data_IF_148235828731
#
_entry.id   IF_148235828731
#
_cell.length_a   1.000
_cell.length_b   1.000
_cell.length_c   1.000
_cell.angle_alpha   90.00
_cell.angle_beta   90.00
_cell.angle_gamma   90.00
#
_symmetry.space_group_name_H-M   'P 1'
#
loop_
_entity.id
_entity.type
_entity.pdbx_description
1 polymer ?
#
# COMPACT_ATOMS: atom_id res chain seq x y z
N UNK A 1 23.34 -22.88 23.02
CA UNK A 1 22.03 -24.53 22.72
C UNK A 1 21.47 -24.39 21.20
N UNK A 2 21.32 -25.42 20.38
CA UNK A 2 20.96 -25.67 19.40
C UNK A 2 19.70 -26.23 19.65
N UNK A 3 18.43 -25.80 18.94
CA UNK A 3 16.81 -26.92 18.52
C UNK A 3 17.05 -28.15 19.12
N UNK A 4 17.80 -28.69 18.01
CA UNK A 4 17.83 -30.29 17.91
C UNK A 4 18.68 -30.85 18.87
N UNK A 5 19.54 -29.98 19.58
CA UNK A 5 19.94 -30.06 20.71
C UNK A 5 19.00 -30.36 22.05
N UNK A 6 18.56 -29.54 22.66
CA UNK A 6 17.15 -29.28 23.27
C UNK A 6 16.18 -30.38 23.15
N UNK A 7 15.79 -30.71 21.94
CA UNK A 7 14.97 -31.96 21.33
C UNK A 7 15.79 -32.70 22.02
N UNK A 8 17.07 -33.74 21.76
CA UNK A 8 17.51 -34.77 21.86
C UNK A 8 17.45 -34.70 23.90
N UNK A 9 17.85 -33.57 24.19
CA UNK A 9 18.17 -33.22 25.80
C UNK A 9 16.85 -33.70 26.00
N UNK A 10 15.85 -33.50 25.92
CA UNK A 10 14.07 -33.78 26.39
C UNK A 10 13.67 -34.73 26.25
N UNK A 11 14.12 -35.50 25.11
CA UNK A 11 14.16 -36.47 24.48
C UNK A 11 12.35 -36.74 23.76
N UNK A 12 12.41 -35.59 22.97
CA UNK A 12 11.30 -35.42 22.35
C UNK A 12 10.93 -35.17 20.97
N UNK A 13 9.83 -35.12 20.33
CA UNK A 13 10.03 -35.27 18.58
C UNK A 13 9.95 -33.39 18.33
N UNK A 14 10.45 -33.43 16.93
CA UNK A 14 10.19 -32.05 16.94
C UNK A 14 8.38 -31.32 16.72
N UNK A 15 7.83 -32.43 16.02
CA UNK A 15 6.49 -32.60 16.00
C UNK A 15 6.12 -31.96 17.83
N UNK A 16 6.32 -32.70 18.37
CA UNK A 16 5.63 -32.65 20.08
C UNK A 16 4.40 -31.64 20.24
N UNK A 17 3.72 -31.48 20.98
CA UNK A 17 2.64 -30.86 21.90
C UNK A 17 3.80 -30.29 22.69
N UNK A 18 3.42 -28.96 22.92
CA UNK A 18 4.02 -27.87 24.33
C UNK A 18 3.66 -28.82 25.82
N UNK A 19 2.34 -29.68 26.08
CA UNK A 19 2.09 -30.44 27.08
C UNK A 19 3.24 -31.45 26.96
N UNK A 20 3.11 -32.22 26.08
CA UNK A 20 4.34 -33.52 25.61
C UNK A 20 5.68 -32.64 26.16
N UNK A 21 6.14 -31.36 26.01
CA UNK A 21 7.86 -30.84 26.40
C UNK A 21 7.68 -30.82 27.66
N UNK A 22 6.00 -30.19 28.54
CA UNK A 22 6.16 -30.18 29.66
C UNK A 22 6.56 -31.09 30.22
N UNK A 23 5.79 -32.07 30.31
CA UNK A 23 5.50 -33.30 30.61
C UNK A 23 7.25 -33.97 30.32
N UNK A 24 7.72 -34.10 29.53
CA UNK A 24 9.52 -34.96 29.46
C UNK A 24 10.02 -33.90 30.33
N UNK A 25 9.92 -32.68 30.38
CA UNK A 25 10.91 -31.96 31.43
C UNK A 25 10.72 -32.35 32.29
N UNK A 26 9.33 -32.16 33.35
CA UNK A 26 9.53 -33.01 34.28
C UNK A 26 9.62 -34.52 35.31
N UNK A 27 9.85 -35.41 33.65
CA UNK A 27 10.57 -36.69 34.08
C UNK A 27 11.68 -36.33 33.81
N UNK A 28 12.58 -36.37 32.89
CA UNK A 28 14.30 -35.58 32.99
C UNK A 28 14.71 -34.79 34.51
N UNK A 29 13.61 -33.95 34.61
CA UNK A 29 14.20 -32.78 36.01
C UNK A 29 13.79 -33.56 37.44
N UNK A 30 13.15 -34.99 37.47
CA UNK A 30 13.02 -36.01 38.81
C UNK A 30 14.13 -37.18 38.29
N UNK A 31 14.67 -37.19 37.22
CA UNK A 31 15.58 -37.70 37.14
C UNK A 31 16.91 -36.94 37.75
N UNK A 32 17.07 -35.65 37.50
CA UNK A 32 18.20 -34.86 37.77
C UNK A 32 18.17 -34.55 39.11
N UNK A 33 17.69 -34.77 39.94
CA UNK A 33 17.41 -34.34 41.70
C UNK A 33 18.88 -34.07 42.34
N UNK A 34 19.63 -34.68 42.03
CA UNK A 34 21.49 -34.27 42.56
C UNK A 34 22.05 -33.60 41.66
N UNK A 35 21.82 -33.03 40.33
CA UNK A 35 22.56 -32.55 39.58
C UNK A 35 22.26 -31.22 38.88
N UNK A 36 22.88 -30.14 40.17
CA UNK A 36 22.53 -28.91 39.48
C UNK A 36 22.95 -28.44 38.29
N UNK A 37 23.89 -28.59 38.03
CA UNK A 37 24.25 -28.41 36.10
C UNK A 37 23.28 -29.07 35.28
N UNK A 38 22.93 -30.36 35.60
CA UNK A 38 22.12 -30.83 34.55
C UNK A 38 20.88 -30.40 34.75
N UNK A 39 19.98 -29.78 35.68
CA UNK A 39 18.91 -29.33 35.85
C UNK A 39 19.07 -28.05 35.38
N UNK A 40 19.94 -27.16 35.02
CA UNK A 40 20.19 -26.13 34.27
C UNK A 40 20.32 -26.11 32.93
N UNK A 41 20.96 -27.01 32.45
CA UNK A 41 20.80 -27.47 31.00
C UNK A 41 19.02 -27.77 30.42
N UNK A 42 18.52 -28.75 31.07
CA UNK A 42 17.49 -28.67 31.35
C UNK A 42 16.11 -27.82 31.21
N UNK A 43 16.33 -26.37 31.79
CA UNK A 43 15.38 -25.81 31.94
C UNK A 43 16.13 -24.36 30.65
N UNK A 44 17.51 -24.52 30.27
CA UNK A 44 17.88 -23.68 29.18
C UNK A 44 17.28 -24.40 27.70
N UNK A 45 17.15 -25.63 27.69
CA UNK A 45 16.23 -26.36 26.59
C UNK A 45 14.96 -26.61 26.83
N UNK A 46 14.03 -26.43 28.05
CA UNK A 46 12.96 -26.12 28.12
C UNK A 46 12.73 -24.75 27.34
N UNK A 47 13.24 -23.55 27.87
CA UNK A 47 13.38 -22.29 27.53
C UNK A 47 13.33 -22.12 25.83
N UNK A 48 14.43 -22.44 25.87
CA UNK A 48 14.60 -22.63 23.82
C UNK A 48 13.58 -22.88 23.11
N UNK A 49 12.60 -23.92 23.63
CA UNK A 49 12.01 -24.53 22.96
C UNK A 49 10.55 -23.74 22.93
N UNK A 50 10.09 -23.06 24.04
CA UNK A 50 9.29 -22.10 24.23
C UNK A 50 9.33 -20.60 23.80
N UNK A 51 10.53 -20.56 23.77
CA UNK A 51 11.06 -19.39 22.84
C UNK A 51 10.75 -19.30 21.37
N UNK A 52 11.21 -20.53 21.20
CA UNK A 52 10.95 -20.90 19.43
C UNK A 52 9.54 -20.63 18.93
N UNK A 53 8.50 -21.51 19.65
CA UNK A 53 6.91 -21.71 19.58
C UNK A 53 6.73 -19.74 19.83
N UNK A 54 6.83 -19.22 20.08
CA UNK A 54 6.67 -17.66 20.75
C UNK A 54 7.12 -17.32 19.61
N UNK A 55 8.26 -17.22 19.03
CA UNK A 55 8.40 -16.63 17.70
C UNK A 55 8.11 -17.44 16.46
N UNK A 56 7.24 -18.45 16.54
CA UNK A 56 6.24 -19.08 15.72
C UNK A 56 4.93 -18.77 15.32
N UNK A 57 4.64 -18.18 17.05
CA UNK A 57 3.25 -17.37 17.03
C UNK A 57 3.05 -16.34 16.84
N UNK A 58 4.36 -15.22 16.93
CA UNK A 58 4.51 -14.12 16.01
C UNK A 58 4.87 -13.90 14.97
N UNK A 59 5.30 -15.00 13.86
CA UNK A 59 5.32 -14.94 12.55
C UNK A 59 4.20 -15.93 12.04
N UNK A 60 3.26 -15.83 12.77
CA UNK A 60 1.72 -16.21 12.23
C UNK A 60 1.73 -17.89 11.79
N UNK A 61 2.58 -18.34 12.19
CA UNK A 61 3.10 -19.97 12.32
C UNK A 61 2.42 -20.34 13.06
N UNK A 62 1.50 -20.85 13.53
CA UNK A 62 0.24 -21.73 14.12
C UNK A 62 0.51 -23.08 14.25
N UNK A 63 1.33 -23.69 15.57
CA UNK A 63 1.57 -25.37 14.60
C UNK A 63 -0.20 -26.29 15.04
N UNK A 64 -0.40 -25.56 14.60
CA UNK A 64 -2.03 -26.51 14.34
C UNK A 64 -3.00 -25.61 13.43
N UNK A 65 -3.12 -26.07 12.61
CA UNK A 65 -3.78 -25.23 11.59
C UNK A 65 -5.70 -25.72 11.51
N UNK A 66 -6.02 -26.85 12.69
CA UNK A 66 -7.40 -26.57 13.30
C UNK A 66 -7.75 -25.77 14.14
N UNK A 67 -6.24 -24.46 14.58
CA UNK A 67 -6.93 -23.75 15.59
C UNK A 67 -7.89 -22.79 14.30
N UNK A 68 -9.15 -22.77 14.48
CA UNK A 68 -9.88 -21.82 13.32
C UNK A 68 -10.16 -20.10 14.63
N UNK A 69 -9.09 -19.03 13.91
CA UNK A 69 -9.18 -17.84 14.59
C UNK A 69 -11.01 -17.68 14.45
N UNK A 70 -11.50 -17.14 15.83
CA UNK A 70 -12.75 -16.41 15.60
C UNK A 70 -12.36 -15.72 14.37
N UNK A 71 -13.01 -16.46 13.06
CA UNK A 71 -13.66 -15.36 11.50
C UNK A 71 -14.58 -14.08 12.43
N UNK A 72 -13.65 -12.98 13.04
CA UNK A 72 -14.34 -11.89 13.14
C UNK A 72 -14.56 -11.64 11.69
N UNK A 73 -16.07 -12.14 11.46
CA UNK A 73 -16.91 -11.33 10.07
C UNK A 73 -16.21 -10.18 10.00
N UNK A 74 -15.85 -9.41 9.51
CA UNK A 74 -15.06 -8.16 9.00
C UNK A 74 -16.43 -7.27 9.42
N UNK A 75 -16.42 -6.72 10.36
CA UNK A 75 -17.96 -5.71 10.55
C UNK A 75 -17.74 -5.07 8.94
N UNK A 76 -18.77 -5.32 8.86
CA UNK A 76 -19.43 -4.66 7.73
C UNK A 76 -19.27 -3.32 8.34
N UNK A 77 -18.32 -2.46 7.92
CA UNK A 77 -18.47 -0.74 8.31
C UNK A 77 -19.48 -0.29 8.18
N UNK A 78 -20.28 0.21 9.51
CA UNK A 78 -21.61 0.41 9.21
C UNK A 78 -21.56 2.24 7.98
N UNK A 79 -22.17 1.66 6.93
CA UNK A 79 -21.84 2.40 5.88
C UNK A 79 -21.72 3.76 5.80
N UNK A 80 -20.85 4.57 6.00
CA UNK A 80 -20.61 6.08 5.76
C UNK A 80 -20.86 6.32 3.98
N UNK A 81 -22.32 6.81 4.57
CA UNK A 81 -23.20 7.23 2.74
C UNK A 81 -23.23 5.97 1.83
N UNK A 82 -24.47 6.05 1.82
CA UNK A 82 -25.20 4.99 0.17
C UNK A 82 -24.39 5.42 -0.84
N UNK A 83 -23.79 4.74 -1.17
CA UNK A 83 -23.13 5.09 -3.19
C UNK A 83 -24.10 5.12 -3.90
N UNK A 84 -24.07 5.57 -4.89
CA UNK A 84 -25.28 5.89 -5.90
C UNK A 84 -24.96 4.55 -6.51
N UNK A 85 -26.24 4.07 -7.34
CA UNK A 85 -25.78 2.77 -7.48
C UNK A 85 -25.38 2.43 -8.84
N UNK A 86 -24.88 3.51 -9.62
CA UNK A 86 -24.27 3.46 -11.28
C UNK A 86 -22.67 3.12 -10.56
N UNK A 87 -22.37 3.56 -9.42
CA UNK A 87 -20.99 3.92 -8.91
C UNK A 87 -20.69 2.51 -8.23
N UNK A 88 -21.80 1.67 -7.66
CA UNK A 88 -21.47 0.51 -7.31
C UNK A 88 -21.35 -0.41 -8.44
N UNK A 89 -22.17 -0.94 -9.03
CA UNK A 89 -21.87 -1.65 -10.87
C UNK A 89 -20.51 -1.48 -11.31
N UNK A 90 -20.06 0.03 -10.84
CA UNK A 90 -18.90 0.46 -11.68
C UNK A 90 -17.72 -0.24 -10.98
N UNK A 91 -17.88 -0.21 -9.26
CA UNK A 91 -16.72 -0.53 -8.55
C UNK A 91 -16.54 -2.04 -8.57
N UNK A 92 -17.81 -2.62 -8.53
CA UNK A 92 -18.18 -4.10 -8.32
C UNK A 92 -17.49 -4.72 -9.60
N UNK A 93 -17.84 -4.45 -10.63
CA UNK A 93 -16.67 -4.73 -12.09
C UNK A 93 -15.64 -4.45 -12.16
N UNK A 94 -14.59 -3.89 -11.40
CA UNK A 94 -13.64 -2.98 -11.65
C UNK A 94 -12.69 -3.99 -10.26
N UNK A 95 -11.67 -5.22 -10.67
CA UNK A 95 -10.96 -5.82 -9.81
C UNK A 95 -9.46 -4.79 -9.06
N UNK A 96 -10.17 -3.64 -8.82
CA UNK A 96 -9.54 -2.64 -8.20
C UNK A 96 -9.12 -2.67 -6.86
N UNK A 97 -8.53 -2.95 -5.78
CA UNK A 97 -8.41 -2.95 -4.46
C UNK A 97 -7.75 -1.37 -3.97
N UNK A 98 -8.97 -0.92 -2.90
CA UNK A 98 -8.69 0.98 -2.87
C UNK A 98 -8.03 0.31 -1.38
N UNK A 99 -6.65 0.11 -1.16
CA UNK A 99 -5.75 -0.02 -0.16
C UNK A 99 -5.16 1.26 0.20
N UNK A 100 -4.90 1.44 2.10
CA UNK A 100 -4.39 2.46 2.32
C UNK A 100 -2.92 3.04 2.06
N UNK A 101 -2.70 3.93 1.47
CA UNK A 101 -1.20 4.16 0.88
C UNK A 101 -0.25 4.13 1.86
N UNK A 102 0.77 3.35 1.82
CA UNK A 102 2.16 3.68 3.15
C UNK A 102 2.77 5.22 3.23
N UNK A 103 2.63 5.51 4.01
CA UNK A 103 3.51 7.31 4.26
C UNK A 103 5.06 7.75 3.24
N UNK A 104 5.81 6.20 3.56
CA UNK A 104 6.85 6.51 2.84
C UNK A 104 6.08 6.27 1.25
N UNK A 105 5.16 5.92 0.56
CA UNK A 105 5.02 5.97 -0.95
C UNK A 105 4.51 7.69 -1.28
N UNK A 106 4.05 7.42 0.22
CA UNK A 106 3.25 9.37 0.04
C UNK A 106 3.97 10.04 -0.44
N UNK A 107 5.11 10.69 0.33
CA UNK A 107 5.76 11.84 0.19
C UNK A 107 6.60 11.54 -1.33
N UNK A 108 6.88 10.74 -1.88
CA UNK A 108 7.89 10.18 -3.14
C UNK A 108 6.69 10.64 -3.87
N UNK A 109 5.65 9.89 -4.05
CA UNK A 109 4.07 10.34 -4.84
C UNK A 109 3.70 11.99 -4.95
N UNK A 110 3.92 12.49 -3.70
CA UNK A 110 3.09 13.89 -3.70
C UNK A 110 4.44 14.78 -4.71
N UNK A 111 5.72 14.34 -3.74
CA UNK A 111 6.73 15.29 -4.76
C UNK A 111 6.63 15.21 -5.64
N UNK A 112 6.73 13.75 -6.63
CA UNK A 112 7.00 14.23 -8.06
C UNK A 112 5.53 14.81 -8.56
N UNK A 113 4.48 14.67 -8.14
CA UNK A 113 2.94 15.37 -8.59
C UNK A 113 3.12 16.99 -8.43
N UNK A 114 3.02 17.02 -7.09
CA UNK A 114 3.08 18.49 -6.75
C UNK A 114 4.71 19.06 -7.26
N UNK A 115 5.99 18.58 -7.52
CA UNK A 115 6.69 19.21 -8.34
C UNK A 115 5.96 19.45 -10.04
N UNK A 116 5.20 18.51 -10.59
CA UNK A 116 4.39 18.95 -11.06
C UNK A 116 3.50 19.66 -11.90
N UNK A 117 2.48 20.05 -10.39
CA UNK A 117 1.29 21.00 -10.16
C UNK A 117 2.29 22.64 -10.35
N UNK A 118 3.20 22.83 -9.55
CA UNK A 118 4.07 24.41 -9.68
C UNK A 118 5.06 24.13 -10.92
N UNK A 119 5.61 23.09 -11.47
CA UNK A 119 5.81 23.48 -12.62
C UNK A 119 4.70 23.80 -14.04
N UNK A 120 3.50 23.21 -13.81
CA UNK A 120 2.30 23.79 -14.66
C UNK A 120 2.23 25.15 -14.37
N UNK A 121 2.02 25.42 -12.52
CA UNK A 121 1.42 26.79 -12.52
C UNK A 121 2.58 28.16 -13.01
N UNK A 122 4.00 27.43 -12.61
CA UNK A 122 4.62 28.39 -12.84
C UNK A 122 4.95 28.87 -14.98
N UNK A 123 4.53 27.79 -15.64
CA UNK A 123 4.47 27.85 -16.88
C UNK A 123 3.22 28.23 -17.51
N UNK A 124 1.86 28.48 -16.66
CA UNK A 124 0.64 29.34 -17.00
C UNK A 124 0.72 30.34 -16.58
N UNK A 125 1.65 31.26 -15.82
CA UNK A 125 1.88 32.63 -15.42
C UNK A 125 2.59 33.27 -15.87
N UNK A 126 3.92 32.69 -16.74
CA UNK A 126 4.90 33.27 -17.58
C UNK A 126 4.25 33.83 -18.79
N UNK A 127 4.61 35.15 -19.31
CA UNK A 127 4.65 35.24 -19.87
C UNK A 127 5.62 34.75 -21.21
N UNK A 128 5.32 34.12 -22.38
CA UNK A 128 6.34 33.02 -23.47
C UNK A 128 7.67 34.13 -23.44
N UNK A 129 8.20 33.59 -22.49
CA UNK A 129 9.79 34.27 -22.69
C UNK A 129 11.03 33.17 -22.98
N UNK A 130 11.18 32.63 -24.00
CA UNK A 130 12.46 32.53 -24.56
C UNK A 130 13.36 30.97 -23.97
N UNK A 131 12.32 29.76 -23.97
CA UNK A 131 12.96 28.11 -24.41
C UNK A 131 12.91 27.91 -25.63
N UNK A 132 12.97 27.06 -25.97
CA UNK A 132 13.05 26.08 -27.74
C UNK A 132 11.72 25.19 -27.63
N UNK A 133 10.97 25.43 -26.89
CA UNK A 133 9.88 24.55 -26.45
C UNK A 133 8.66 26.11 -26.34
N UNK A 134 7.62 25.57 -27.57
CA UNK A 134 6.57 26.16 -28.03
C UNK A 134 5.57 26.35 -26.93
N UNK A 135 4.72 27.21 -26.90
CA UNK A 135 3.72 27.57 -25.61
C UNK A 135 2.76 26.43 -25.73
N UNK A 136 2.61 25.62 -26.51
CA UNK A 136 1.56 24.53 -26.88
C UNK A 136 2.26 23.41 -26.12
N UNK A 137 3.63 22.84 -26.53
CA UNK A 137 4.37 21.65 -26.38
C UNK A 137 4.38 21.54 -24.97
N UNK A 138 4.12 22.82 -24.13
CA UNK A 138 4.41 22.56 -22.30
C UNK A 138 3.53 21.72 -21.37
N UNK A 139 1.93 22.18 -21.67
CA UNK A 139 1.40 21.16 -20.70
C UNK A 139 1.02 19.94 -21.61
N UNK A 140 1.43 19.75 -22.86
CA UNK A 140 1.50 18.26 -23.35
C UNK A 140 2.77 17.65 -22.84
N UNK A 141 3.69 17.86 -22.49
CA UNK A 141 5.08 17.47 -21.85
C UNK A 141 4.90 17.38 -20.30
N UNK A 142 3.72 17.92 -20.00
CA UNK A 142 4.10 17.64 -18.32
C UNK A 142 2.67 16.99 -18.39
N UNK A 143 1.96 16.61 -18.74
CA UNK A 143 0.93 15.31 -19.27
C UNK A 143 1.40 14.20 -19.61
N UNK A 144 2.35 14.14 -20.27
CA UNK A 144 3.64 12.98 -21.28
C UNK A 144 4.39 12.36 -19.59
N UNK A 145 4.54 13.17 -19.03
CA UNK A 145 5.84 12.98 -17.74
C UNK A 145 4.90 12.84 -16.66
N UNK A 146 4.12 12.86 -16.54
CA UNK A 146 2.66 12.56 -15.76
C UNK A 146 1.91 11.39 -15.91
N UNK A 147 1.67 11.25 -17.11
CA UNK A 147 1.66 9.47 -17.25
C UNK A 147 2.17 8.99 -17.46
N UNK A 148 3.72 9.04 -17.52
CA UNK A 148 4.45 7.74 -17.65
C UNK A 148 5.18 7.43 -15.73
N UNK A 149 4.57 8.79 -14.97
CA UNK A 149 5.38 8.32 -13.49
C UNK A 149 3.91 8.08 -12.81
N UNK A 150 2.73 7.84 -13.52
CA UNK A 150 1.96 6.85 -12.93
C UNK A 150 1.79 5.36 -13.36
N UNK A 151 2.25 4.54 -14.33
CA UNK A 151 2.86 4.01 -15.37
C UNK A 151 3.92 3.61 -14.10
N UNK A 152 4.94 3.96 -13.99
CA UNK A 152 6.21 3.68 -13.40
C UNK A 152 5.14 3.57 -12.02
N UNK A 153 5.03 3.95 -11.50
CA UNK A 153 4.07 3.80 -9.72
C UNK A 153 3.22 2.83 -9.56
N UNK A 154 2.25 2.82 -10.85
CA UNK A 154 1.64 1.32 -10.68
C UNK A 154 2.43 0.16 -11.29
N UNK A 155 3.14 0.06 -11.79
CA UNK A 155 4.31 -0.73 -12.36
C UNK A 155 5.56 -1.24 -10.97
N UNK A 156 5.92 -0.54 -10.97
CA UNK A 156 6.18 -0.58 -8.80
C UNK A 156 5.62 -1.20 -8.00
N UNK A 157 3.80 -1.08 -8.30
CA UNK A 157 3.36 -2.04 -7.27
C UNK A 157 2.54 -3.65 -7.54
N UNK A 158 2.87 -3.83 -8.69
CA UNK A 158 3.03 -5.11 -9.22
C UNK A 158 1.73 -5.36 -9.84
N UNK A 159 0.94 -4.51 -11.07
CA UNK A 159 0.26 -4.21 -11.12
C UNK A 159 0.91 -4.50 -12.75
N UNK A 160 -0.41 -5.92 -13.41
CA UNK A 160 -0.17 -5.85 -15.00
C UNK A 160 0.33 -4.24 -15.71
N UNK A 161 1.18 -4.30 -16.18
CA UNK A 161 1.18 -2.59 -17.29
C UNK A 161 -0.23 -2.81 -17.95
N UNK A 162 -0.92 -3.46 -18.74
CA UNK A 162 -2.01 -3.37 -19.79
C UNK A 162 -3.30 -2.95 -18.71
N UNK A 163 -3.03 -3.71 -17.57
CA UNK A 163 -4.25 -2.95 -16.54
C UNK A 163 -3.66 -1.54 -15.90
N UNK A 164 -2.65 -1.28 -15.55
CA UNK A 164 -2.02 0.06 -15.21
C UNK A 164 -2.55 1.09 -16.28
N UNK A 165 -2.05 1.02 -17.59
CA UNK A 165 -2.52 1.73 -18.46
C UNK A 165 -4.35 1.95 -19.09
N UNK A 166 -4.91 1.04 -18.66
CA UNK A 166 -6.49 0.80 -18.87
C UNK A 166 -6.72 2.41 -17.40
N UNK A 167 -6.44 1.91 -16.26
CA UNK A 167 -6.50 2.41 -15.37
C UNK A 167 -5.96 4.25 -15.16
N UNK A 168 -4.98 4.43 -15.78
CA UNK A 168 -4.37 5.62 -15.80
C UNK A 168 -5.17 6.17 -16.91
N UNK A 169 -5.77 5.87 -18.31
CA UNK A 169 -6.25 6.34 -18.99
C UNK A 169 -7.34 6.40 -18.70
N UNK A 170 -8.23 5.90 -18.20
CA UNK A 170 -9.66 6.17 -17.44
C UNK A 170 -9.65 7.56 -16.09
N UNK A 171 -8.21 7.40 -15.49
CA UNK A 171 -8.09 8.80 -15.01
C UNK A 171 -8.20 9.90 -15.52
N UNK A 172 -7.27 9.91 -16.64
CA UNK A 172 -6.96 10.85 -17.64
C UNK A 172 -8.72 11.52 -18.17
N UNK A 173 -9.08 10.08 -18.79
CA UNK A 173 -10.35 10.65 -19.23
C UNK A 173 -11.95 11.63 -18.28
N UNK A 174 -11.55 10.67 -16.92
CA UNK A 174 -12.20 11.83 -15.89
C UNK A 174 -11.83 12.92 -15.45
N UNK A 175 -10.53 12.97 -15.43
CA UNK A 175 -9.64 14.66 -14.80
C UNK A 175 -10.01 15.34 -16.00
N UNK A 176 -10.04 15.14 -16.80
CA UNK A 176 -10.54 15.73 -18.52
C UNK A 176 -11.97 16.58 -18.28
N UNK A 177 -12.42 15.34 -18.47
CA UNK A 177 -13.83 15.76 -18.57
C UNK A 177 -14.55 16.66 -17.11
N UNK A 178 -13.89 16.54 -16.00
CA UNK A 178 -14.01 17.32 -14.54
C UNK A 178 -13.57 18.78 -15.25
N UNK A 179 -12.13 18.76 -15.52
CA UNK A 179 -11.36 19.87 -16.40
C UNK A 179 -12.41 20.61 -16.96
N UNK A 180 -13.05 19.95 -18.07
CA UNK A 180 -13.46 20.90 -19.19
C UNK A 180 -14.87 21.38 -18.41
N UNK A 181 -15.86 20.40 -17.78
CA UNK A 181 -16.93 21.02 -16.66
C UNK A 181 -16.49 21.97 -16.15
N UNK A 182 -15.83 22.49 -15.22
CA UNK A 182 -15.01 23.05 -14.41
C UNK A 182 -15.05 24.33 -15.47
N UNK A 183 -14.03 24.23 -16.45
CA UNK A 183 -13.59 25.18 -17.08
C UNK A 183 -15.54 26.18 -17.56
N UNK A 184 -15.87 25.44 -18.38
CA UNK A 184 -17.37 25.74 -18.81
C UNK A 184 -17.94 26.73 -17.42
N UNK A 185 -18.13 25.77 -16.22
CA UNK A 185 -18.63 26.83 -15.44
C UNK A 185 -18.53 27.75 -14.40
N UNK A 186 -16.86 28.01 -14.98
CA UNK A 186 -16.29 29.12 -14.48
C UNK A 186 -16.47 30.47 -15.09
N UNK A 187 -17.16 30.50 -16.22
CA UNK A 187 -17.37 31.33 -17.38
C UNK A 187 -15.79 32.08 -17.35
N UNK A 188 -14.63 31.31 -17.76
CA UNK A 188 -13.17 32.30 -18.27
C UNK A 188 -13.26 33.26 -19.22
N UNK A 189 -14.24 34.85 -18.95
CA UNK A 189 -14.10 35.52 -19.73
C UNK A 189 -14.46 36.92 -18.94
N UNK A 190 -14.33 36.63 -17.82
CA UNK A 190 -14.87 37.55 -16.49
C UNK A 190 -14.06 38.08 -15.47
N UNK A 191 -13.23 37.21 -14.50
CA UNK A 191 -11.99 37.09 -14.09
C UNK A 191 -10.76 36.29 -13.79
N UNK A 192 -9.51 36.86 -14.02
CA UNK A 192 -8.55 36.06 -14.19
C UNK A 192 -8.11 35.74 -12.46
N UNK A 193 -8.71 34.61 -12.16
CA UNK A 193 -8.63 33.75 -10.73
C UNK A 193 -6.70 33.89 -10.48
N UNK A 194 -5.82 34.27 -9.66
CA UNK A 194 -4.85 34.18 -9.38
C UNK A 194 -3.52 34.48 -10.60
N UNK A 195 -3.93 35.42 -11.79
CA UNK A 195 -2.74 35.70 -13.24
C UNK A 195 -2.83 34.36 -13.95
N UNK A 196 -3.49 33.11 -14.20
CA UNK A 196 -3.45 32.38 -15.20
C UNK A 196 -4.26 32.19 -16.60
N UNK A 197 -3.42 33.10 -17.27
CA UNK A 197 -4.38 33.44 -18.65
C UNK A 197 -4.88 32.36 -19.43
N UNK A 198 -4.39 31.29 -18.92
CA UNK A 198 -4.54 30.37 -19.71
C UNK A 198 -5.15 29.13 -19.38
N UNK A 199 -6.83 28.99 -20.24
CA UNK A 199 -7.55 27.64 -19.39
C UNK A 199 -7.42 26.09 -19.80
N UNK A 200 -6.12 26.08 -20.41
CA UNK A 200 -5.57 24.45 -20.52
C UNK A 200 -4.88 24.35 -19.66
N UNK A 201 -4.10 25.18 -18.58
CA UNK A 201 -3.92 25.15 -17.40
C UNK A 201 -4.58 24.59 -16.05
N UNK A 202 -5.71 25.29 -16.15
CA UNK A 202 -6.62 24.46 -15.00
C UNK A 202 -6.98 23.05 -15.33
N UNK A 203 -7.10 23.00 -16.56
CA UNK A 203 -7.26 21.24 -17.29
C UNK A 203 -6.42 20.40 -16.77
N UNK A 204 -5.37 20.84 -16.94
CA UNK A 204 -4.09 20.62 -16.77
C UNK A 204 -3.60 19.34 -15.33
N UNK A 205 -3.67 20.66 -14.26
CA UNK A 205 -4.34 21.14 -12.86
C UNK A 205 -4.73 19.77 -12.47
N UNK A 206 -6.06 19.67 -12.79
CA UNK A 206 -7.42 18.69 -12.65
C UNK A 206 -6.68 17.22 -13.03
N UNK A 207 -6.04 17.65 -13.86
CA UNK A 207 -5.77 16.02 -14.73
C UNK A 207 -4.45 15.29 -13.83
N UNK A 208 -3.64 16.42 -13.53
CA UNK A 208 -2.68 16.02 -12.03
C UNK A 208 -3.36 15.15 -11.10
N UNK A 209 -4.17 16.16 -10.86
CA UNK A 209 -4.83 15.66 -9.70
C UNK A 209 -5.73 14.17 -9.25
N UNK A 210 -6.19 14.02 -10.69
CA UNK A 210 -6.88 13.63 -10.80
C UNK A 210 -5.73 11.58 -10.97
N UNK A 211 -4.77 12.04 -11.90
CA UNK A 211 -3.61 10.78 -11.74
C UNK A 211 -3.16 10.59 -10.56
N UNK A 212 -3.15 12.02 -9.81
CA UNK A 212 -2.34 11.49 -8.30
C UNK A 212 -3.03 10.63 -7.35
N UNK A 213 -4.37 11.38 -7.54
CA UNK A 213 -5.42 10.04 -6.79
C UNK A 213 -5.52 8.50 -7.28
N UNK A 214 -5.32 8.39 -8.69
CA UNK A 214 -5.50 6.97 -8.97
C UNK A 214 -4.52 6.37 -8.75
N UNK A 215 -3.05 7.19 -9.00
CA UNK A 215 -1.65 6.26 -8.68
C UNK A 215 -2.01 6.18 -6.80
N UNK A 216 -2.26 6.57 -6.10
CA UNK A 216 -1.87 6.81 -4.49
C UNK A 216 -3.46 5.72 -4.40
N UNK A 217 -4.70 5.85 -4.97
CA UNK A 217 -5.37 5.03 -4.01
C UNK A 217 -5.73 3.82 -5.01
N UNK A 218 -5.54 3.70 -6.54
CA UNK A 218 -5.65 2.24 -6.93
C UNK A 218 -4.69 1.72 -7.27
N UNK A 219 -4.86 -0.20 -6.93
CA UNK A 219 -3.86 -1.02 -6.15
C UNK A 219 -4.33 -2.26 -7.30
#
# INVERSE_FOLDING_TARGET
MTVERALKLLGVSEGASFDDILRAKNAVLASCKDDMEAASQVEAAYDMLLMQRLSQRRAGKVANGNIRYADIRPIRSPGTGAWPEWLQKTVKNIPVSVESPSTNSLGIQAGVYGALMVLTFVSGSSPASAGPYTGADVPGLILATSFGASLYFLSKKRINLGKAAVITIGGLVVGAAIGSGVEQWLQVDVVPFYGIRSPAVIVTELILFSQFLVSLYLR
#
